data_IF_334901162959
#
_entry.id   IF_334901162959
#
_cell.length_a   1.000
_cell.length_b   1.000
_cell.length_c   1.000
_cell.angle_alpha   90.00
_cell.angle_beta   90.00
_cell.angle_gamma   90.00
#
_symmetry.space_group_name_H-M   'P 1'
#
loop_
_entity.id
_entity.type
_entity.pdbx_description
1 polymer ?
#
# COMPACT_ATOMS: atom_id res chain seq x y z
N UNK A 1 -8.27 21.66 11.36
CA UNK A 1 -7.55 20.88 10.46
C UNK A 1 -6.58 19.67 11.30
N UNK A 2 -6.45 18.38 11.28
CA UNK A 2 -5.66 17.65 12.15
C UNK A 2 -4.55 17.94 11.57
N UNK A 3 -2.82 17.53 12.14
CA UNK A 3 -1.76 17.32 11.47
C UNK A 3 -1.97 16.64 10.68
N UNK A 4 -2.10 15.29 10.48
CA UNK A 4 -1.87 14.29 9.70
C UNK A 4 -2.57 14.93 8.31
N UNK A 5 -3.67 15.37 8.45
CA UNK A 5 -4.41 16.16 7.19
C UNK A 5 -3.31 17.82 6.57
N UNK A 6 -2.93 18.37 7.03
CA UNK A 6 -1.77 18.75 7.00
C UNK A 6 -0.80 18.78 5.80
N UNK A 7 -0.30 17.90 6.81
CA UNK A 7 1.05 17.42 6.37
C UNK A 7 0.28 15.79 4.53
N UNK A 8 -0.49 15.57 4.88
CA UNK A 8 -0.82 14.95 3.17
C UNK A 8 -0.90 16.14 2.91
N UNK A 9 -1.57 16.89 2.16
CA UNK A 9 -1.82 18.00 1.87
C UNK A 9 -0.51 18.63 1.37
N UNK A 10 0.08 19.01 1.90
CA UNK A 10 1.78 19.64 1.64
C UNK A 10 2.36 18.60 0.74
N UNK A 11 2.49 16.91 1.51
CA UNK A 11 3.13 15.79 0.49
C UNK A 11 2.53 15.83 -0.71
N UNK A 12 1.22 15.98 -1.04
CA UNK A 12 0.35 15.97 -2.42
C UNK A 12 1.10 16.94 -3.53
N UNK A 13 1.51 18.37 -2.81
CA UNK A 13 1.75 19.34 -3.49
C UNK A 13 2.97 19.21 -3.72
N UNK A 14 4.11 19.10 -3.00
CA UNK A 14 5.77 18.22 -3.06
C UNK A 14 5.64 17.37 -3.87
N UNK A 15 4.93 16.44 -3.92
CA UNK A 15 5.03 15.38 -5.04
C UNK A 15 3.91 14.84 -6.00
N UNK A 16 4.05 16.14 -6.84
CA UNK A 16 2.90 16.08 -8.21
C UNK A 16 3.04 15.19 -9.10
N UNK A 17 4.42 14.47 -9.07
CA UNK A 17 4.33 13.22 -10.24
C UNK A 17 3.81 11.87 -10.13
N UNK A 18 3.61 11.80 -8.43
CA UNK A 18 1.82 11.42 -7.90
C UNK A 18 0.85 11.71 -8.00
N UNK A 19 0.64 12.52 -7.27
CA UNK A 19 -0.76 12.92 -6.88
C UNK A 19 -1.83 13.91 -7.90
N UNK A 20 -0.87 14.40 -8.94
CA UNK A 20 -0.88 15.57 -9.74
C UNK A 20 -2.60 14.38 -10.39
N UNK A 21 -2.28 13.23 -10.88
CA UNK A 21 -3.21 12.53 -11.78
C UNK A 21 -3.80 10.70 -11.11
N UNK A 22 -4.60 11.21 -10.46
CA UNK A 22 -5.87 9.85 -9.81
C UNK A 22 -6.48 9.42 -10.38
N UNK A 23 -6.53 9.23 -11.86
CA UNK A 23 -6.80 8.69 -13.19
C UNK A 23 -6.47 7.20 -12.74
N UNK A 24 -7.72 6.14 -12.79
CA UNK A 24 -7.34 4.34 -12.63
C UNK A 24 -6.75 4.52 -14.52
N UNK A 25 -6.92 5.04 -14.90
CA UNK A 25 -6.28 4.29 -16.04
C UNK A 25 -4.68 4.51 -16.35
N UNK A 26 -4.12 5.36 -15.80
CA UNK A 26 -2.79 5.43 -15.67
C UNK A 26 -2.11 4.20 -15.33
N UNK A 27 -2.69 3.48 -14.10
CA UNK A 27 -2.10 2.59 -13.31
C UNK A 27 -3.04 1.38 -13.85
N UNK A 28 -4.17 0.57 -14.51
CA UNK A 28 -4.95 0.02 -14.88
C UNK A 28 -3.68 -1.06 -15.45
N UNK A 29 -3.07 -1.05 -16.23
CA UNK A 29 -2.56 -2.73 -16.57
C UNK A 29 -1.44 -3.02 -15.06
N UNK A 30 -1.35 -2.22 -14.19
CA UNK A 30 -0.98 -2.68 -12.32
C UNK A 30 -1.58 -3.07 -11.89
N UNK A 31 -3.00 -2.49 -12.21
CA UNK A 31 -3.84 -2.89 -11.18
C UNK A 31 -4.58 -4.64 -11.62
N UNK A 32 -4.80 -4.19 -13.31
CA UNK A 32 -5.22 -5.54 -14.00
C UNK A 32 -4.20 -6.87 -13.51
N UNK A 33 -2.74 -6.84 -13.33
CA UNK A 33 -1.94 -7.50 -13.30
C UNK A 33 -2.02 -8.53 -11.74
N UNK A 34 -2.91 -8.07 -10.89
CA UNK A 34 -3.43 -8.31 -9.78
C UNK A 34 -2.57 -7.70 -7.94
N UNK A 35 -1.70 -6.86 -8.57
CA UNK A 35 -0.63 -6.47 -7.88
C UNK A 35 -1.29 -5.78 -6.67
N UNK A 36 -2.49 -5.50 -6.47
CA UNK A 36 -3.18 -4.51 -4.91
C UNK A 36 -4.33 -5.23 -4.73
N UNK A 37 -4.34 -6.04 -3.08
CA UNK A 37 -6.16 -6.40 -3.43
C UNK A 37 -6.59 -5.66 -1.88
N UNK A 38 -7.41 -5.73 -1.29
CA UNK A 38 -8.39 -5.20 -0.76
C UNK A 38 -9.13 -6.08 0.75
N UNK A 39 -8.71 -6.78 1.98
CA UNK A 39 -9.73 -7.71 2.30
C UNK A 39 -10.66 -7.14 2.46
N UNK A 40 -11.64 -8.04 2.26
CA UNK A 40 -13.23 -7.95 2.31
C UNK A 40 -13.45 -7.93 4.02
N UNK A 41 -13.22 -8.17 5.17
CA UNK A 41 -12.81 -8.35 6.79
C UNK A 41 -11.83 -7.45 6.88
N UNK A 42 -12.16 -6.54 7.99
CA UNK A 42 -11.41 -5.94 8.82
C UNK A 42 -10.80 -7.04 9.79
N UNK A 43 -9.34 -6.44 10.31
CA UNK A 43 -8.64 -7.24 11.47
C UNK A 43 -9.20 -7.42 13.10
N UNK A 44 -8.72 -7.97 13.71
CA UNK A 44 -9.55 -8.08 15.32
C UNK A 44 -9.42 -6.38 15.71
N UNK A 45 -8.97 -5.53 15.35
CA UNK A 45 -8.86 -4.07 16.22
C UNK A 45 -9.66 -3.21 14.90
N UNK A 46 -10.59 -3.84 13.96
CA UNK A 46 -10.94 -2.76 13.25
C UNK A 46 -10.19 -2.18 11.78
N UNK A 47 -9.08 -2.51 12.04
CA UNK A 47 -8.14 -1.85 11.09
C UNK A 47 -8.48 -2.62 9.86
N UNK A 48 -8.48 -1.71 8.16
CA UNK A 48 -8.47 -2.18 6.86
C UNK A 48 -7.16 -2.62 6.90
N UNK A 49 -7.69 -3.99 5.77
CA UNK A 49 -6.25 -4.40 5.38
C UNK A 49 -6.24 -4.42 4.06
N UNK A 50 -4.89 -4.18 3.86
CA UNK A 50 -4.16 -3.69 1.96
C UNK A 50 -3.31 -5.06 2.02
N UNK A 51 -3.36 -5.57 1.12
CA UNK A 51 -2.31 -6.33 0.09
C UNK A 51 -1.66 -6.00 -1.49
N UNK A 52 -0.30 -5.93 -1.23
CA UNK A 52 0.56 -5.77 -2.09
C UNK A 52 1.00 -6.76 -2.81
N UNK A 53 0.95 -7.42 -3.68
CA UNK A 53 1.91 -8.40 -4.67
C UNK A 53 3.29 -7.49 -5.59
N UNK A 54 4.20 -7.43 -4.96
CA UNK A 54 5.30 -6.83 -5.79
C UNK A 54 6.08 -7.43 -6.72
N UNK A 55 5.69 -8.85 -6.75
CA UNK A 55 6.18 -9.56 -7.97
C UNK A 55 5.42 -9.45 -9.04
N UNK A 56 4.06 -9.04 -9.05
CA UNK A 56 3.15 -8.11 -9.98
C UNK A 56 3.27 -7.42 -10.80
N UNK A 57 4.39 -6.16 -9.98
CA UNK A 57 4.74 -5.12 -10.38
C UNK A 57 5.96 -5.48 -11.83
N UNK A 58 5.66 -4.96 -13.01
CA UNK A 58 6.33 -5.32 -14.45
C UNK A 58 7.45 -3.74 -13.88
N UNK A 59 8.76 -3.81 -13.43
CA UNK A 59 9.13 -2.21 -13.58
C UNK A 59 9.68 -1.71 -15.00
N UNK A 60 9.76 -2.29 -15.69
CA UNK A 60 9.89 -1.78 -17.15
C UNK A 60 8.64 -1.31 -17.69
N UNK A 61 7.20 -1.90 -17.30
CA UNK A 61 5.87 -0.76 -17.48
C UNK A 61 5.36 0.00 -16.37
N UNK A 62 6.15 -0.04 -15.44
CA UNK A 62 5.58 0.83 -14.10
C UNK A 62 6.46 1.12 -13.66
N UNK A 63 6.78 2.33 -12.89
CA UNK A 63 7.86 3.13 -12.35
C UNK A 63 7.29 2.97 -11.01
N UNK A 64 8.08 3.46 -10.00
CA UNK A 64 7.87 3.53 -8.57
C UNK A 64 6.87 4.24 -7.92
N UNK A 65 6.59 5.39 -8.65
CA UNK A 65 5.68 6.69 -9.03
C UNK A 65 4.23 6.02 -8.81
N UNK A 66 4.39 5.10 -10.24
CA UNK A 66 2.76 4.36 -10.42
C UNK A 66 2.64 3.58 -9.05
N UNK A 67 3.30 2.71 -8.83
CA UNK A 67 2.93 2.09 -7.51
C UNK A 67 2.48 2.81 -6.35
N UNK A 68 3.23 3.90 -6.18
CA UNK A 68 2.26 4.85 -5.02
C UNK A 68 1.14 5.48 -5.34
N UNK A 69 1.16 5.31 -6.59
CA UNK A 69 -0.07 6.05 -7.46
C UNK A 69 -1.35 5.08 -6.72
N UNK A 70 -0.97 4.19 -6.65
CA UNK A 70 -1.99 2.79 -6.59
C UNK A 70 -2.78 3.02 -5.29
N UNK A 71 -1.61 2.82 -4.46
CA UNK A 71 -1.54 3.06 -3.07
C UNK A 71 -2.19 4.56 -2.49
N UNK A 72 -2.28 5.89 -3.41
CA UNK A 72 -2.86 6.71 -2.99
C UNK A 72 -3.98 6.90 -3.49
N UNK A 73 -5.02 6.19 -4.67
CA UNK A 73 -5.95 6.33 -4.83
C UNK A 73 -6.48 5.44 -3.82
N UNK A 74 -6.15 3.89 -3.55
CA UNK A 74 -6.99 2.92 -2.85
C UNK A 74 -6.79 3.97 -1.62
N UNK A 75 -6.09 4.62 -0.79
CA UNK A 75 -6.13 5.91 0.14
C UNK A 75 -7.01 7.00 0.37
N UNK A 76 -7.49 7.26 -0.96
CA UNK A 76 -8.51 8.49 -1.13
C UNK A 76 -10.22 7.60 -0.71
N UNK A 77 -10.17 6.52 -1.23
CA UNK A 77 -11.25 6.18 -1.61
C UNK A 77 -11.58 5.63 -0.32
N UNK A 78 -10.58 4.83 0.60
CA UNK A 78 -10.99 4.04 2.09
C UNK A 78 -10.80 4.94 3.29
N UNK A 79 -10.03 6.84 2.56
CA UNK A 79 -10.51 7.78 4.43
C UNK A 79 -12.28 7.75 4.31
N UNK A 80 -13.01 7.79 3.34
CA UNK A 80 -14.27 8.05 3.14
C UNK A 80 -14.91 7.10 4.27
N UNK A 81 -14.57 5.80 5.00
CA UNK A 81 -15.05 5.03 5.79
C UNK A 81 -14.61 5.44 6.86
N UNK A 82 -15.85 5.70 7.84
CA UNK A 82 -15.76 6.28 9.10
C UNK A 82 -15.06 5.73 9.97
N UNK A 83 -15.03 4.11 10.09
CA UNK A 83 -13.83 3.00 10.80
C UNK A 83 -12.85 3.08 10.49
N UNK A 84 -12.29 3.10 8.97
CA UNK A 84 -11.06 3.27 8.47
C UNK A 84 -10.53 4.58 9.27
N UNK A 85 -11.33 5.48 9.14
CA UNK A 85 -10.65 6.97 9.71
C UNK A 85 -10.20 6.43 11.22
N UNK A 86 -11.01 6.24 12.01
CA UNK A 86 -10.99 5.98 13.64
C UNK A 86 -9.61 4.85 13.63
N UNK A 87 -9.86 3.43 12.81
CA UNK A 87 -9.08 2.13 13.28
C UNK A 87 -7.77 2.49 12.40
N UNK A 88 -7.35 3.00 11.63
CA UNK A 88 -6.39 2.73 10.51
C UNK A 88 -6.26 1.62 9.54
N UNK A 89 -4.96 2.02 9.28
CA UNK A 89 -4.91 0.65 7.86
C UNK A 89 -3.72 -0.15 7.91
N UNK A 90 -3.56 -1.67 7.67
CA UNK A 90 -2.15 -2.40 8.00
C UNK A 90 -1.97 -3.02 6.77
N UNK A 91 -1.07 -3.17 6.41
CA UNK A 91 -0.72 -3.58 4.63
C UNK A 91 0.33 -4.70 4.98
N UNK A 92 -0.14 -5.67 4.09
CA UNK A 92 1.30 -7.00 4.09
C UNK A 92 1.56 -6.56 2.12
N UNK A 93 2.41 -6.70 2.20
CA UNK A 93 3.80 -6.49 1.03
C UNK A 93 3.95 -7.96 1.18
N UNK A 94 3.74 -8.73 -0.06
CA UNK A 94 4.45 -9.65 -0.40
C UNK A 94 5.56 -9.80 -1.61
N UNK A 95 6.74 -10.01 -0.92
CA UNK A 95 7.90 -9.85 -1.95
C UNK A 95 8.64 -11.05 -2.59
N UNK A 96 7.39 -11.54 -2.82
CA UNK A 96 7.67 -13.23 -3.82
C UNK A 96 8.11 -12.77 -4.99
N UNK A 97 9.24 -13.06 -6.05
CA UNK A 97 9.12 -12.33 -7.25
C UNK A 97 10.22 -10.80 -7.23
N UNK A 98 10.20 -10.50 -6.19
CA UNK A 98 11.20 -9.40 -5.54
C UNK A 98 12.74 -9.08 -6.81
N UNK A 99 12.73 -8.87 -7.46
CA UNK A 99 14.12 -8.60 -8.86
C UNK A 99 15.11 -7.46 -8.38
N UNK A 100 16.32 -7.09 -8.52
CA UNK A 100 17.15 -6.03 -8.78
C UNK A 100 16.47 -5.09 -9.78
N UNK A 101 15.46 -5.43 -10.78
CA UNK A 101 15.19 -4.27 -11.62
C UNK A 101 13.78 -3.71 -10.13
N UNK A 102 13.39 -4.11 -9.53
CA UNK A 102 12.94 -3.40 -8.59
C UNK A 102 13.54 -2.34 -7.50
N UNK A 103 14.73 -2.97 -7.15
CA UNK A 103 15.50 -1.92 -6.46
C UNK A 103 15.71 -1.29 -7.06
N UNK A 104 16.30 -1.23 -8.79
CA UNK A 104 16.50 0.18 -8.81
C UNK A 104 15.57 0.90 -8.80
N UNK A 105 14.77 0.51 -9.08
CA UNK A 105 13.52 1.62 -8.42
C UNK A 105 13.50 2.53 -6.92
N UNK A 106 14.07 2.26 -6.42
CA UNK A 106 14.31 2.98 -4.89
C UNK A 106 15.33 3.65 -4.96
N UNK A 107 15.22 4.73 -5.18
CA UNK A 107 16.11 5.48 -5.14
C UNK A 107 16.40 6.71 -3.74
N UNK A 108 17.66 7.16 -3.19
CA UNK A 108 17.34 7.34 -1.61
C UNK A 108 16.13 8.56 -2.08
N UNK A 109 15.94 9.38 -2.42
CA UNK A 109 14.61 10.12 -2.62
C UNK A 109 13.48 9.71 -2.88
N UNK A 110 12.87 8.24 -3.52
CA UNK A 110 11.74 7.75 -3.35
C UNK A 110 11.75 6.96 -1.98
N UNK A 111 12.85 6.72 -1.47
CA UNK A 111 12.63 5.73 -0.09
C UNK A 111 12.56 6.62 0.83
N UNK A 112 12.94 8.19 0.99
CA UNK A 112 11.94 9.26 1.79
C UNK A 112 10.72 9.41 1.53
N UNK A 113 10.15 9.64 -0.28
CA UNK A 113 8.96 9.69 -0.19
C UNK A 113 8.16 8.44 0.38
N UNK A 114 8.45 7.07 0.41
CA UNK A 114 7.87 5.83 1.27
C UNK A 114 7.65 5.81 2.31
N UNK A 115 8.97 6.72 3.05
CA UNK A 115 8.93 6.32 4.66
C UNK A 115 7.95 8.01 5.21
N UNK A 116 8.16 9.04 4.53
CA UNK A 116 6.75 10.15 4.66
C UNK A 116 5.56 9.50 4.41
N UNK A 117 4.98 8.41 3.84
CA UNK A 117 3.80 8.14 3.97
C UNK A 117 3.57 6.93 4.82
N UNK A 118 4.37 6.49 4.91
CA UNK A 118 4.18 5.72 6.34
C UNK A 118 3.84 6.05 7.51
N UNK A 119 4.77 7.21 7.87
CA UNK A 119 4.76 8.34 8.62
C UNK A 119 3.45 9.04 9.09
N UNK A 120 4.19 9.98 8.37
CA UNK A 120 3.28 11.03 9.08
C UNK A 120 2.48 12.43 7.54
N UNK A 121 2.74 11.63 6.57
CA UNK A 121 2.18 12.23 5.75
C UNK A 121 0.53 11.92 4.87
N UNK A 122 0.23 10.64 5.61
CA UNK A 122 -0.85 9.90 5.00
C UNK A 122 -1.97 10.27 6.16
N UNK A 123 -3.25 10.14 5.32
CA UNK A 123 -3.94 11.07 6.36
C UNK A 123 -5.14 9.82 7.12
N UNK A 124 -4.39 8.24 6.46
CA UNK A 124 -4.66 7.24 7.77
C UNK A 124 -3.46 7.03 8.64
N UNK A 125 -3.82 6.53 9.72
CA UNK A 125 -2.96 6.06 10.78
C UNK A 125 -2.46 4.87 9.94
N UNK A 126 -1.29 4.14 9.93
CA UNK A 126 -0.50 2.84 9.46
C UNK A 126 -0.12 2.19 11.32
N UNK A 127 -0.96 1.07 10.90
CA UNK A 127 -0.94 0.43 12.23
C UNK A 127 -0.47 -0.58 12.27
N UNK A 128 0.39 -1.30 11.06
CA UNK A 128 1.03 -1.99 10.69
C UNK A 128 1.68 -2.40 9.61
N UNK A 129 2.84 -2.86 9.46
CA UNK A 129 3.43 -2.91 7.83
C UNK A 129 4.04 -4.52 8.11
N UNK A 130 3.27 -5.40 7.58
CA UNK A 130 3.72 -6.85 7.64
C UNK A 130 4.56 -7.45 5.93
N UNK A 131 5.97 -7.80 6.17
CA UNK A 131 6.32 -8.22 4.64
C UNK A 131 6.64 -9.59 5.19
N UNK A 132 6.66 -10.30 3.95
CA UNK A 132 5.68 -11.69 3.58
C UNK A 132 7.02 -12.01 1.94
N UNK A 133 8.06 -13.12 2.44
CA UNK A 133 8.59 -13.63 1.38
C UNK A 133 9.87 -12.77 0.99
N UNK A 134 10.41 -12.12 1.70
CA UNK A 134 11.24 -10.86 1.04
C UNK A 134 12.67 -11.76 1.07
N UNK A 135 13.25 -11.25 0.20
CA UNK A 135 14.82 -12.06 -0.08
C UNK A 135 15.44 -11.50 0.93
N UNK A 136 16.79 -11.91 1.14
CA UNK A 136 17.54 -11.25 1.76
C UNK A 136 18.51 -10.28 1.12
N UNK A 137 18.14 -10.36 -0.21
CA UNK A 137 18.83 -8.75 -1.00
C UNK A 137 17.80 -7.78 -1.25
N UNK A 138 16.66 -8.35 -0.47
CA UNK A 138 15.25 -6.69 -0.03
C UNK A 138 16.31 -6.09 1.19
N UNK A 139 17.07 -6.49 2.38
CA UNK A 139 17.50 -6.16 3.02
C UNK A 139 18.07 -4.88 3.19
N UNK A 140 19.14 -4.46 2.06
CA UNK A 140 19.60 -3.26 1.73
C UNK A 140 18.75 -1.72 0.87
N UNK A 141 17.18 -2.22 0.62
CA UNK A 141 16.41 -1.57 0.45
C UNK A 141 15.53 -1.04 1.41
N UNK A 142 15.63 -1.84 2.38
CA UNK A 142 14.73 -1.62 3.53
C UNK A 142 15.52 -0.59 4.54
N UNK A 143 17.34 -1.19 4.52
CA UNK A 143 17.77 0.02 5.42
C UNK A 143 18.26 1.16 4.13
N UNK A 144 17.69 1.63 3.05
CA UNK A 144 17.45 2.87 2.40
C UNK A 144 15.93 3.66 3.51
N UNK A 145 14.78 2.91 3.28
CA UNK A 145 14.02 3.67 3.99
C UNK A 145 13.58 3.94 5.70
N UNK A 146 14.26 2.77 6.08
CA UNK A 146 14.52 2.74 7.87
C UNK A 146 14.82 4.32 8.31
N UNK A 147 16.04 5.30 7.93
CA UNK A 147 16.51 6.17 8.73
C UNK A 147 15.65 7.24 8.93
N UNK A 148 14.77 7.29 7.68
CA UNK A 148 13.13 8.07 7.69
C UNK A 148 12.15 7.97 8.68
N UNK A 149 11.96 6.67 9.05
CA UNK A 149 10.77 5.86 10.20
C UNK A 149 11.21 6.39 11.54
N UNK A 150 10.06 6.81 11.88
CA UNK A 150 9.75 7.31 13.48
C UNK A 150 10.34 6.04 14.05
N UNK A 151 10.26 6.04 15.47
CA UNK A 151 10.65 4.79 15.85
C UNK A 151 9.18 4.22 15.99
N UNK A 152 7.98 4.96 16.56
CA UNK A 152 6.68 4.20 16.60
C UNK A 152 6.65 3.57 15.35
N UNK A 153 6.99 3.62 13.82
CA UNK A 153 6.49 2.88 12.70
C UNK A 153 7.31 1.92 12.77
N UNK A 154 8.63 1.91 13.36
CA UNK A 154 9.79 0.98 13.29
C UNK A 154 8.96 -0.19 14.10
N UNK A 155 8.58 0.34 15.26
CA UNK A 155 7.76 -0.84 16.22
C UNK A 155 6.67 -1.52 15.98
N UNK A 156 5.99 -1.15 14.44
CA UNK A 156 5.16 -1.62 13.59
C UNK A 156 5.27 -2.33 11.88
N UNK A 157 6.61 -2.57 11.81
CA UNK A 157 7.14 -3.45 10.96
C UNK A 157 7.69 -4.44 11.50
N UNK A 158 6.94 -5.52 10.32
CA UNK A 158 7.24 -7.41 10.81
C UNK A 158 7.90 -7.64 9.57
N UNK A 159 8.57 -8.45 9.71
CA UNK A 159 9.67 -9.05 8.31
C UNK A 159 9.34 -10.63 9.22
N UNK A 160 8.27 -11.30 8.59
CA UNK A 160 7.84 -12.74 8.67
C UNK A 160 8.90 -13.49 7.75
N UNK A 161 9.62 -13.01 6.64
CA UNK A 161 10.35 -14.43 6.02
C UNK A 161 8.81 -15.15 4.95
N UNK A 162 10.29 -16.36 4.53
CA UNK A 162 9.16 -17.34 3.64
C UNK A 162 8.50 -17.86 4.63
N UNK A 163 8.13 -18.36 6.23
CA UNK A 163 7.91 -19.24 6.49
C UNK A 163 7.12 -18.34 7.19
N UNK A 164 6.40 -17.71 6.71
CA UNK A 164 5.25 -16.44 7.36
C UNK A 164 3.74 -17.17 7.88
N UNK A 165 3.40 -17.97 7.22
CA UNK A 165 2.06 -18.29 7.92
C UNK A 165 1.42 -18.55 9.18
N UNK A 166 2.60 -18.98 10.20
CA UNK A 166 2.64 -19.09 11.81
C UNK A 166 2.23 -17.85 12.16
N UNK A 167 3.28 -16.92 11.48
CA UNK A 167 3.54 -15.46 12.19
C UNK A 167 2.48 -14.60 11.61
N UNK A 168 1.65 -14.86 10.49
CA UNK A 168 1.21 -13.62 9.86
C UNK A 168 -0.17 -13.76 10.60
N UNK A 169 -0.50 -15.16 11.21
CA UNK A 169 -1.89 -15.66 11.33
C UNK A 169 -2.11 -14.86 12.99
N UNK A 170 -1.01 -14.89 13.66
CA UNK A 170 -0.94 -13.78 15.12
C UNK A 170 -1.46 -12.64 14.77
N UNK A 171 -1.27 -11.70 13.59
CA UNK A 171 -1.90 -11.14 13.63
C UNK A 171 -2.97 -10.38 12.61
N UNK A 172 -2.96 -11.37 11.84
CA UNK A 172 -4.55 -11.96 11.44
C UNK A 172 -5.22 -13.27 10.87
N UNK A 173 -6.60 -13.17 11.65
CA UNK A 173 -7.24 -14.73 11.66
C UNK A 173 -7.24 -15.39 10.01
N UNK A 174 -7.43 -16.55 10.06
CA UNK A 174 -7.45 -17.63 9.14
C UNK A 174 -8.51 -16.61 8.27
N UNK A 175 -9.60 -16.47 8.82
CA UNK A 175 -11.15 -16.24 8.77
C UNK A 175 -10.95 -15.30 7.22
N UNK A 176 -9.91 -14.25 7.26
CA UNK A 176 -9.70 -12.57 6.67
C UNK A 176 -8.79 -12.96 5.77
N UNK A 177 -8.16 -14.12 6.03
CA UNK A 177 -6.98 -14.07 5.02
C UNK A 177 -7.09 -14.98 3.46
N UNK A 178 -6.50 -14.48 2.25
CA UNK A 178 -6.68 -15.22 1.04
C UNK A 178 -6.15 -16.66 1.36
N UNK A 179 -6.95 -17.29 0.43
CA UNK A 179 -6.28 -18.83 0.28
C UNK A 179 -4.55 -19.31 -0.03
N UNK A 180 -4.06 -18.18 -0.64
CA UNK A 180 -2.75 -18.39 -0.98
C UNK A 180 -1.75 -17.84 0.13
N UNK A 181 -2.60 -17.14 1.17
CA UNK A 181 -1.66 -17.10 2.03
C UNK A 181 -2.40 -17.95 3.97
N UNK A 182 -2.74 -19.15 3.27
CA UNK A 182 -3.24 -20.25 4.36
C UNK A 182 -4.35 -19.89 5.22
N UNK A 183 -5.41 -19.05 4.33
CA UNK A 183 -6.66 -18.22 4.43
C UNK A 183 -8.13 -18.97 3.94
N UNK A 184 -8.98 -18.78 4.88
CA UNK A 184 -10.41 -19.36 3.81
C UNK A 184 -11.29 -18.22 3.45
N UNK A 185 -10.19 -17.06 3.10
CA UNK A 185 -10.96 -16.01 2.11
C UNK A 185 -10.95 -16.82 0.52
N UNK A 186 -11.76 -15.75 -0.34
CA UNK A 186 -11.13 -16.19 -1.78
C UNK A 186 -9.67 -15.87 -2.11
N UNK A 187 -9.52 -15.95 -2.95
CA UNK A 187 -7.96 -15.73 -3.61
C UNK A 187 -7.79 -14.15 -3.56
N UNK A 188 -6.54 -14.17 -3.85
CA UNK A 188 -5.90 -12.74 -4.02
C UNK A 188 -6.59 -11.72 -5.31
N UNK A 189 -6.53 -12.92 -6.41
CA UNK A 189 -6.48 -12.70 -7.52
C UNK A 189 -7.97 -12.25 -7.67
N UNK A 190 -8.97 -12.77 -6.91
CA UNK A 190 -10.30 -12.38 -6.84
C UNK A 190 -10.63 -10.95 -6.04
N UNK A 191 -9.62 -11.14 -4.96
CA UNK A 191 -9.65 -9.86 -4.12
C UNK A 191 -9.41 -8.34 -5.10
N UNK A 192 -7.70 -8.09 -5.54
CA UNK A 192 -7.80 -7.78 -6.48
C UNK A 192 -8.35 -7.07 -7.70
N UNK A 193 -9.72 -7.89 -8.43
CA UNK A 193 -10.29 -8.07 -9.37
C UNK A 193 -11.35 -7.12 -8.91
N UNK A 194 -11.96 -7.33 -7.64
CA UNK A 194 -13.34 -6.94 -6.81
C UNK A 194 -12.34 -5.44 -6.56
N UNK A 195 -11.43 -5.41 -6.32
CA UNK A 195 -11.10 -3.74 -5.71
C UNK A 195 -10.55 -3.01 -7.10
N UNK A 196 -10.26 -3.52 -8.18
CA UNK A 196 -10.17 -3.09 -9.28
C UNK A 196 -11.28 -2.52 -10.00
N UNK A 197 -12.44 -3.01 -9.47
CA UNK A 197 -13.52 -2.86 -10.02
C UNK A 197 -14.16 -1.81 -9.53
N UNK A 198 -13.95 -1.72 -8.19
CA UNK A 198 -13.93 -0.35 -7.21
C UNK A 198 -13.56 0.68 -7.69
N UNK A 199 -12.34 0.41 -8.09
CA UNK A 199 -11.36 1.85 -8.62
C UNK A 199 -11.78 2.08 -9.60
N UNK A 200 -12.52 1.34 -10.46
CA UNK A 200 -12.64 1.73 -11.75
C UNK A 200 -13.98 2.59 -12.28
N UNK A 201 -14.85 2.05 -10.97
CA UNK A 201 -16.27 2.84 -10.97
C UNK A 201 -16.21 4.00 -10.36
N UNK A 202 -14.96 4.73 -9.58
CA UNK A 202 -14.81 5.81 -8.75
C UNK A 202 -13.38 6.41 -9.73
N UNK A 203 -14.09 6.06 -10.75
CA UNK A 203 -12.82 7.20 -11.39
C UNK A 203 -13.50 8.88 -11.81
N UNK A 204 -14.49 8.84 -11.36
CA UNK A 204 -14.93 10.41 -11.82
C UNK A 204 -14.58 10.98 -10.43
N UNK A 205 -14.91 10.49 -8.82
CA UNK A 205 -14.79 10.95 -7.91
C UNK A 205 -13.08 11.27 -7.70
N UNK A 206 -12.33 10.18 -8.47
CA UNK A 206 -10.81 10.15 -8.35
C UNK A 206 -10.30 11.71 -9.06
N UNK A 207 -10.96 11.77 -10.23
CA UNK A 207 -10.62 12.90 -11.33
C UNK A 207 -10.90 14.13 -10.45
N UNK A 208 -12.31 14.25 -10.54
CA UNK A 208 -12.36 15.47 -9.09
C UNK A 208 -11.50 15.89 -8.12
N UNK A 209 -11.16 14.99 -7.26
CA UNK A 209 -9.80 15.40 -6.60
C UNK A 209 -8.51 15.45 -6.76
N UNK A 210 -8.36 14.97 -8.26
CA UNK A 210 -7.13 15.16 -8.82
C UNK A 210 -7.40 16.72 -9.05
N UNK A 211 -8.34 17.22 -9.36
CA UNK A 211 -8.22 18.51 -10.38
C UNK A 211 -8.64 19.74 -9.20
N UNK A 212 -8.56 19.66 -7.65
CA UNK A 212 -8.64 20.46 -7.08
C UNK A 212 -7.00 20.43 -5.87
N UNK A 213 -6.04 19.25 -6.36
CA UNK A 213 -4.86 19.98 -6.04
C UNK A 213 -3.80 20.38 -6.86
N UNK A 214 -4.12 20.99 -7.98
CA UNK A 214 -3.74 22.11 -8.84
C UNK A 214 -3.71 23.23 -8.79
N UNK A 215 -5.08 23.59 -7.91
CA UNK A 215 -4.94 25.01 -7.01
C UNK A 215 -4.42 25.36 -5.90
#
# INVERSE_FOLDING_TARGET
>A
MSPLLKNYQKWRIECPEISADLQPSSVLGLLRAGYHGVLRSRDPHGSKVLIYRIGQWDPKLFTAYDVFRVSLITSELIVKELETQRNGVKAIFDLQGWRFAHAFQISPAVAKKIAAVLTDSFPLKVRGIHLINEPLFFHPVFALIKPFLTEKIKERVYMHGNNYMQTLTEHFPVGILPQEYGGEEVSIEELAKEWTDFIMASADYLQSISLVAQE
#
